data_IF_373699685792
#
_entry.id   IF_373699685792
#
_cell.length_a   1.000
_cell.length_b   1.000
_cell.length_c   1.000
_cell.angle_alpha   90.00
_cell.angle_beta   90.00
_cell.angle_gamma   90.00
#
_symmetry.space_group_name_H-M   'P 1'
#
loop_
_entity.id
_entity.type
_entity.pdbx_description
1 polymer ?
#
# COMPACT_ATOMS: atom_id res chain seq x y z
N UNK A 1 -13.28 7.69 -22.39
CA UNK A 1 -12.47 8.18 -22.11
C UNK A 1 -12.41 9.95 -21.97
N UNK A 2 -12.32 10.22 -23.67
CA UNK A 2 -12.26 11.32 -24.17
C UNK A 2 -13.18 12.85 -23.62
N UNK A 3 -14.73 11.88 -23.61
CA UNK A 3 -15.55 13.00 -23.59
C UNK A 3 -15.56 13.61 -21.58
N UNK A 4 -14.89 12.57 -20.75
CA UNK A 4 -14.73 12.86 -19.58
C UNK A 4 -13.61 13.96 -19.22
N UNK A 5 -12.34 13.52 -20.43
CA UNK A 5 -11.29 14.59 -20.26
C UNK A 5 -11.87 15.80 -20.40
N UNK A 6 -12.58 15.93 -21.75
CA UNK A 6 -13.08 17.32 -22.32
C UNK A 6 -14.09 17.87 -21.06
N UNK A 7 -14.80 17.11 -20.93
CA UNK A 7 -16.14 17.68 -19.68
C UNK A 7 -15.11 18.04 -18.56
N UNK A 8 -14.20 17.62 -17.60
CA UNK A 8 -13.09 18.17 -17.26
C UNK A 8 -12.38 19.77 -17.19
N UNK A 9 -11.90 18.97 -18.67
CA UNK A 9 -11.38 20.79 -19.25
C UNK A 9 -12.29 21.74 -19.33
N UNK A 10 -13.47 21.64 -19.58
CA UNK A 10 -14.40 22.94 -19.64
C UNK A 10 -14.59 23.31 -17.98
N UNK A 11 -14.30 22.86 -17.11
CA UNK A 11 -14.39 22.98 -15.71
C UNK A 11 -15.60 21.92 -15.23
N UNK A 12 -16.29 21.15 -15.84
CA UNK A 12 -17.40 20.18 -15.61
C UNK A 12 -16.68 19.35 -13.92
N UNK A 13 -16.18 19.28 -13.46
CA UNK A 13 -16.15 18.56 -12.12
C UNK A 13 -14.51 18.47 -12.21
N UNK A 14 -14.04 17.08 -11.87
CA UNK A 14 -13.41 16.83 -11.08
C UNK A 14 -12.38 14.98 -11.68
N UNK A 15 -11.49 14.67 -11.89
CA UNK A 15 -11.09 13.33 -12.51
C UNK A 15 -9.47 13.13 -11.43
N UNK A 16 -9.73 11.92 -11.00
CA UNK A 16 -8.65 11.31 -10.31
C UNK A 16 -8.69 10.00 -11.06
N UNK A 17 -7.28 9.77 -11.67
CA UNK A 17 -6.95 8.67 -12.06
C UNK A 17 -5.82 7.58 -11.45
N UNK A 18 -5.95 6.86 -10.77
CA UNK A 18 -5.01 5.76 -10.32
C UNK A 18 -4.61 4.64 -11.33
N UNK A 19 -3.44 4.59 -11.57
CA UNK A 19 -2.63 3.94 -12.89
C UNK A 19 -1.04 3.03 -12.45
N UNK A 20 -0.42 2.05 -12.88
CA UNK A 20 0.19 1.68 -12.78
C UNK A 20 1.43 2.15 -13.28
N UNK A 21 1.38 2.74 -14.65
CA UNK A 21 1.70 4.10 -15.34
C UNK A 21 1.39 5.07 -15.52
N UNK A 22 2.06 6.11 -15.72
CA UNK A 22 2.06 7.86 -15.75
C UNK A 22 0.82 7.65 -17.26
N UNK A 23 -0.20 8.59 -16.87
CA UNK A 23 -1.24 8.43 -18.04
C UNK A 23 -0.92 9.15 -19.33
N UNK A 24 0.43 9.80 -19.41
CA UNK A 24 1.24 10.37 -20.52
C UNK A 24 1.59 9.23 -21.00
N UNK A 25 2.09 7.71 -20.70
CA UNK A 25 2.98 6.59 -21.27
C UNK A 25 1.45 5.97 -21.85
N UNK A 26 1.01 5.77 -21.16
CA UNK A 26 -0.56 5.17 -22.10
C UNK A 26 -0.20 4.74 -23.79
N UNK A 27 -0.86 3.61 -24.16
CA UNK A 27 -0.27 3.46 -25.52
C UNK A 27 -1.92 3.90 -26.62
N UNK A 28 -2.01 5.27 -26.71
CA UNK A 28 -3.29 5.49 -27.23
C UNK A 28 -2.99 6.20 -28.81
N UNK A 29 -3.56 5.53 -29.55
CA UNK A 29 -3.64 5.70 -31.29
C UNK A 29 -4.26 6.88 -31.61
N UNK A 30 -5.07 8.17 -30.57
CA UNK A 30 -6.16 8.84 -31.07
C UNK A 30 -4.87 10.02 -30.60
N UNK A 31 -4.31 11.11 -31.64
CA UNK A 31 -3.74 11.77 -31.28
C UNK A 31 -3.75 13.32 -30.21
N UNK A 32 -5.20 13.87 -30.22
CA UNK A 32 -6.42 14.59 -29.42
C UNK A 32 -5.72 14.07 -28.02
N UNK A 33 -6.37 12.66 -27.73
CA UNK A 33 -6.41 12.12 -26.28
C UNK A 33 -4.69 12.00 -25.88
N UNK A 34 -3.84 11.80 -26.97
CA UNK A 34 -2.25 11.53 -26.54
C UNK A 34 -2.11 13.00 -25.95
N UNK A 35 -2.49 14.33 -26.20
CA UNK A 35 -2.04 15.79 -25.66
C UNK A 35 -2.49 15.95 -24.45
N UNK A 36 -4.33 14.99 -24.46
CA UNK A 36 -4.70 15.56 -23.21
C UNK A 36 -4.10 15.01 -21.91
N UNK A 37 -3.66 13.27 -22.27
CA UNK A 37 -3.57 12.73 -21.46
C UNK A 37 -2.00 12.91 -20.67
N UNK A 38 -1.15 13.39 -21.67
CA UNK A 38 0.12 14.48 -21.34
C UNK A 38 0.34 15.88 -20.92
N UNK A 39 -1.00 16.48 -20.55
CA UNK A 39 -1.28 17.45 -19.76
C UNK A 39 -1.96 17.47 -18.57
N UNK A 40 -2.17 16.03 -17.97
CA UNK A 40 -2.64 15.70 -16.50
C UNK A 40 -1.47 15.69 -16.04
N UNK A 41 -1.30 16.34 -14.62
CA UNK A 41 -0.79 16.28 -13.37
C UNK A 41 -0.55 14.57 -12.99
N UNK A 42 0.43 14.36 -12.87
CA UNK A 42 0.99 12.88 -12.68
C UNK A 42 1.69 12.87 -11.59
N UNK A 43 1.68 12.22 -10.03
CA UNK A 43 2.21 12.09 -8.84
C UNK A 43 2.77 11.14 -9.65
N UNK A 44 3.91 9.92 -8.82
CA UNK A 44 4.16 9.00 -8.66
C UNK A 44 3.92 8.35 -7.34
N UNK A 45 3.65 6.98 -7.00
CA UNK A 45 3.64 6.95 -5.86
C UNK A 45 4.71 5.87 -5.64
N UNK A 46 5.80 6.38 -4.47
CA UNK A 46 6.82 5.16 -4.13
C UNK A 46 6.25 4.10 -3.36
N UNK A 47 7.09 3.16 -3.09
CA UNK A 47 7.00 2.24 -1.76
C UNK A 47 7.09 3.21 -0.44
N UNK A 48 6.50 3.06 0.56
CA UNK A 48 6.78 3.30 1.75
C UNK A 48 8.14 3.11 2.44
N UNK A 49 8.54 4.22 2.62
CA UNK A 49 9.63 4.76 3.49
C UNK A 49 9.61 3.81 5.08
N UNK A 50 10.32 3.89 5.86
CA UNK A 50 10.49 3.28 7.26
C UNK A 50 9.74 3.93 8.34
N UNK A 51 9.79 5.51 7.53
CA UNK A 51 8.67 6.13 8.88
C UNK A 51 7.31 5.78 8.74
N UNK A 52 6.75 6.06 7.06
CA UNK A 52 5.37 5.35 6.55
C UNK A 52 5.03 4.06 6.64
N UNK A 53 6.35 3.25 6.57
CA UNK A 53 6.18 1.92 7.20
C UNK A 53 5.73 1.62 8.46
N UNK A 54 6.17 2.26 9.41
CA UNK A 54 5.83 2.30 10.62
C UNK A 54 4.18 2.80 11.48
N UNK A 55 4.42 4.09 10.69
CA UNK A 55 2.95 4.53 10.42
C UNK A 55 1.91 3.55 10.10
N UNK A 56 1.97 3.18 8.91
CA UNK A 56 0.45 1.98 8.56
C UNK A 56 0.75 0.90 8.88
N UNK A 57 1.96 0.34 9.66
CA UNK A 57 1.61 -0.91 10.75
C UNK A 57 0.68 -0.87 11.77
N UNK A 58 1.31 0.64 12.88
CA UNK A 58 0.89 1.25 13.45
C UNK A 58 -1.12 1.38 13.31
N UNK A 59 -1.66 2.44 11.95
CA UNK A 59 -2.42 2.15 11.57
C UNK A 59 -3.29 1.14 11.70
N UNK A 60 -3.31 0.11 10.38
CA UNK A 60 -3.66 -1.65 10.93
C UNK A 60 -3.60 -1.73 12.22
N UNK A 61 -3.11 -1.90 12.92
CA UNK A 61 -3.04 -2.91 14.44
C UNK A 61 -4.00 -1.57 15.14
N UNK A 62 -4.33 -0.54 15.12
CA UNK A 62 -5.01 0.26 15.70
C UNK A 62 -6.14 0.15 15.20
N UNK A 63 -6.84 0.05 14.35
CA UNK A 63 -7.92 -0.35 13.12
C UNK A 63 -8.30 -1.71 13.79
N UNK A 64 -7.54 -2.59 14.54
CA UNK A 64 -7.84 -3.72 14.99
C UNK A 64 -8.04 -3.89 16.56
N UNK A 65 -7.94 -2.35 16.62
CA UNK A 65 -7.34 -2.44 18.83
C UNK A 65 -6.53 -2.98 18.93
N UNK A 66 -5.46 -3.58 18.24
CA UNK A 66 -4.14 -3.50 19.08
C UNK A 66 -3.16 -2.83 19.48
N UNK A 67 -2.47 -3.07 20.23
CA UNK A 67 -1.39 -2.00 20.77
C UNK A 67 -0.08 -2.54 21.32
N UNK A 68 1.07 -3.10 20.40
CA UNK A 68 1.64 -3.27 20.42
C UNK A 68 3.14 -2.27 21.37
N UNK A 69 3.81 -2.72 21.93
CA UNK A 69 4.93 -1.97 22.73
C UNK A 69 6.00 -1.26 21.40
N UNK A 70 6.47 -0.20 22.37
CA UNK A 70 7.04 0.41 21.11
C UNK A 70 8.37 -0.24 20.55
N UNK A 71 8.58 -1.12 21.55
CA UNK A 71 10.15 -1.53 20.57
C UNK A 71 10.43 -2.95 19.99
N UNK A 72 8.47 -3.07 19.99
CA UNK A 72 8.51 -4.15 19.68
C UNK A 72 8.05 -3.99 17.95
N UNK A 73 7.66 -2.94 18.16
CA UNK A 73 6.88 -2.16 16.84
C UNK A 73 8.57 -1.82 16.17
N UNK A 74 9.00 -1.24 16.71
CA UNK A 74 10.73 -0.91 15.46
C UNK A 74 11.23 -2.56 15.02
N UNK A 75 11.65 -2.75 16.21
CA UNK A 75 12.08 -4.62 15.67
C UNK A 75 10.80 -5.14 14.09
N UNK A 76 9.79 -4.99 14.49
CA UNK A 76 9.10 -5.37 13.03
C UNK A 76 9.30 -4.75 12.02
N UNK A 77 9.51 -3.18 12.06
CA UNK A 77 9.34 -2.29 10.68
C UNK A 77 11.17 -2.66 10.18
N UNK A 78 12.53 -2.88 11.33
CA UNK A 78 13.69 -3.30 10.85
C UNK A 78 13.41 -4.42 9.93
N UNK A 79 12.58 -5.49 10.22
CA UNK A 79 12.67 -6.66 9.72
C UNK A 79 11.96 -6.97 8.55
N UNK A 80 10.69 -6.58 8.35
CA UNK A 80 9.38 -6.41 7.45
C UNK A 80 9.53 -6.07 6.09
N UNK A 81 9.47 -6.75 4.85
CA UNK A 81 9.14 -6.38 3.71
C UNK A 81 8.29 -4.96 3.78
N UNK A 82 8.69 -3.79 3.14
CA UNK A 82 7.76 -2.58 3.53
C UNK A 82 6.93 -2.54 1.92
N UNK A 83 6.39 -3.48 1.16
CA UNK A 83 5.73 -3.26 0.45
C UNK A 83 3.94 -3.05 1.11
N UNK A 84 3.11 -2.30 0.33
CA UNK A 84 1.89 -2.05 1.41
C UNK A 84 1.37 -3.59 1.90
N UNK A 85 0.97 -4.48 0.89
CA UNK A 85 0.23 -5.94 0.84
C UNK A 85 0.88 -6.19 1.87
N UNK A 86 2.47 -6.59 2.17
CA UNK A 86 2.79 -7.23 3.13
C UNK A 86 2.95 -6.05 5.03
N UNK A 87 2.63 -5.02 5.01
CA UNK A 87 2.52 -4.72 5.85
C UNK A 87 0.61 -4.83 6.80
N UNK A 88 0.11 -5.24 5.57
CA UNK A 88 -1.50 -4.97 5.67
C UNK A 88 -1.70 -6.49 6.38
N UNK A 89 -0.37 -7.71 5.38
CA UNK A 89 -1.04 -8.95 5.82
C UNK A 89 -0.59 -9.37 7.23
N UNK A 90 0.62 -9.03 7.66
CA UNK A 90 1.40 -8.70 8.72
C UNK A 90 0.52 -8.26 10.02
N UNK A 91 0.23 -7.14 10.02
CA UNK A 91 -1.52 -6.69 10.61
C UNK A 91 -2.33 -8.32 10.83
N UNK A 92 -2.85 -8.84 10.01
CA UNK A 92 -3.89 -9.66 9.93
C UNK A 92 -3.02 -11.14 10.95
N UNK A 93 -1.85 -11.28 10.52
CA UNK A 93 -1.49 -12.23 10.81
C UNK A 93 -0.87 -11.89 12.68
N UNK A 94 -0.76 -11.07 12.58
CA UNK A 94 -0.62 -10.39 14.31
C UNK A 94 -2.47 -10.90 14.86
N UNK A 95 -2.96 -9.84 14.41
CA UNK A 95 -4.48 -9.81 15.32
C UNK A 95 -5.10 -11.96 15.07
N UNK A 96 -5.18 -12.23 14.09
CA UNK A 96 -4.98 -13.80 14.45
C UNK A 96 -4.47 -13.99 15.35
N UNK A 97 -2.78 -14.39 15.44
CA UNK A 97 -2.38 -14.60 16.99
C UNK A 97 -3.06 -14.21 17.89
N UNK A 98 -2.99 -12.66 18.31
CA UNK A 98 -4.04 -11.84 19.50
C UNK A 98 -4.74 -12.46 19.54
N UNK A 99 -5.95 -13.03 18.68
CA UNK A 99 -6.82 -13.64 18.92
C UNK A 99 -6.98 -14.64 19.48
N UNK A 100 -6.28 -15.98 18.91
CA UNK A 100 -5.79 -16.88 19.28
C UNK A 100 -5.52 -17.29 21.04
N UNK A 101 -4.45 -16.60 21.00
CA UNK A 101 -3.67 -16.86 22.44
C UNK A 101 -4.25 -15.03 23.20
N UNK A 102 -5.22 -14.76 23.25
CA UNK A 102 -5.72 -13.22 23.82
C UNK A 102 -5.04 -12.83 24.91
N UNK A 103 -3.80 -12.42 24.10
CA UNK A 103 -2.60 -11.60 24.67
C UNK A 103 -1.68 -11.29 23.94
N UNK A 104 -0.64 -10.31 23.54
CA UNK A 104 0.26 -10.01 22.61
C UNK A 104 1.37 -11.04 22.41
N UNK A 105 1.26 -11.50 20.67
CA UNK A 105 2.35 -12.87 20.88
C UNK A 105 3.85 -12.65 21.13
N UNK A 106 4.60 -13.19 21.30
CA UNK A 106 6.04 -13.23 22.02
C UNK A 106 7.09 -12.91 20.57
N UNK A 107 8.08 -12.26 20.80
CA UNK A 107 8.80 -11.95 19.41
C UNK A 107 8.91 -13.24 18.61
N UNK A 108 9.01 -14.17 18.95
CA UNK A 108 10.04 -15.41 18.03
C UNK A 108 8.45 -15.88 17.08
N UNK A 109 7.19 -15.66 17.90
CA UNK A 109 6.60 -15.82 17.18
C UNK A 109 6.35 -15.09 15.94
N UNK A 110 6.18 -14.04 16.16
CA UNK A 110 5.70 -12.70 15.29
C UNK A 110 7.17 -12.50 14.11
N UNK A 111 8.37 -13.31 14.41
CA UNK A 111 9.19 -13.18 13.32
C UNK A 111 9.18 -14.16 12.44
N UNK A 112 8.36 -15.84 13.12
CA UNK A 112 7.78 -17.06 12.53
C UNK A 112 6.87 -16.18 11.56
N UNK A 113 5.66 -15.51 11.99
CA UNK A 113 5.15 -14.82 10.64
C UNK A 113 5.38 -14.02 10.15
N UNK A 114 6.24 -13.41 9.85
CA UNK A 114 6.74 -12.35 8.66
C UNK A 114 7.82 -13.05 8.11
N UNK A 115 8.26 -14.47 8.45
CA UNK A 115 9.00 -15.52 7.23
C UNK A 115 7.84 -16.12 6.68
N UNK A 116 7.00 -16.70 7.17
CA UNK A 116 5.69 -17.18 6.48
C UNK A 116 4.75 -16.55 5.74
N UNK A 117 5.31 -14.81 5.62
CA UNK A 117 4.59 -14.46 5.09
C UNK A 117 5.25 -14.11 3.74
N UNK A 118 6.58 -14.09 3.72
CA UNK A 118 7.78 -13.77 2.66
C UNK A 118 7.52 -15.10 1.30
N UNK A 119 7.30 -16.33 1.72
CA UNK A 119 7.47 -17.10 1.05
C UNK A 119 6.38 -17.43 -0.24
N UNK A 120 5.21 -16.64 0.82
CA UNK A 120 3.54 -16.59 -0.47
C UNK A 120 3.43 -15.70 -1.83
N UNK A 121 4.82 -14.95 -1.61
CA UNK A 121 4.47 -13.90 -2.81
C UNK A 121 5.37 -13.89 -4.35
N UNK A 122 5.88 -15.11 -4.91
CA UNK A 122 6.63 -15.10 -5.74
C UNK A 122 6.24 -15.70 -6.68
N UNK A 123 4.22 -15.80 -6.61
CA UNK A 123 3.21 -15.94 -7.69
C UNK A 123 2.69 -14.66 -8.59
N UNK A 124 2.81 -13.40 -8.50
CA UNK A 124 2.89 -12.87 -9.17
C UNK A 124 3.59 -11.94 -9.89
N UNK A 125 3.95 -11.83 -10.86
CA UNK A 125 4.75 -11.37 -11.99
C UNK A 125 3.82 -10.70 -13.00
#
# INVERSE_FOLDING_TARGET
CLHLLNAVGQGRGSLLVVAREAPARWPVGLPDLRTRLAALRSVGLEGPDPALARALLVKHLCDRQIALPGETLDFLVDQMDRHPSRIAALADGIEEEVTHRRTVPPRRRLLALMAGLSDDGDGAA
#
